data_IF_392689077872
#
_entry.id   IF_392689077872
#
_cell.length_a   1.000
_cell.length_b   1.000
_cell.length_c   1.000
_cell.angle_alpha   90.00
_cell.angle_beta   90.00
_cell.angle_gamma   90.00
#
_symmetry.space_group_name_H-M   'P 1'
#
loop_
_entity.id
_entity.type
_entity.pdbx_description
1 polymer ?
#
# COMPACT_ATOMS: atom_id res chain seq x y z
N UNK A 1 -37.93 -78.32 -6.19
CA UNK A 1 -36.05 -78.42 -6.37
C UNK A 1 -36.50 -76.62 -6.44
N UNK A 2 -35.97 -75.90 -5.98
CA UNK A 2 -35.39 -74.69 -5.69
C UNK A 2 -34.40 -74.32 -6.53
N UNK A 3 -34.50 -73.43 -7.75
CA UNK A 3 -33.43 -72.82 -9.56
C UNK A 3 -31.86 -72.94 -8.12
N UNK A 4 -31.13 -73.25 -8.83
CA UNK A 4 -29.12 -73.37 -8.16
C UNK A 4 -28.66 -71.99 -9.28
N UNK A 5 -29.56 -71.29 -9.59
CA UNK A 5 -29.57 -69.59 -9.83
C UNK A 5 -29.58 -68.43 -8.62
N UNK A 6 -30.80 -68.67 -7.62
CA UNK A 6 -30.98 -68.01 -6.79
C UNK A 6 -29.97 -68.50 -5.63
N UNK A 7 -29.71 -69.91 -5.65
CA UNK A 7 -28.48 -70.52 -4.11
C UNK A 7 -27.56 -69.83 -4.85
N UNK A 8 -26.62 -69.78 -5.88
CA UNK A 8 -25.62 -69.00 -6.50
C UNK A 8 -25.41 -67.15 -6.05
N UNK A 9 -26.82 -66.80 -6.82
CA UNK A 9 -26.68 -65.35 -6.05
C UNK A 9 -26.59 -65.02 -4.37
N UNK A 10 -27.45 -66.21 -3.52
CA UNK A 10 -27.00 -66.18 -2.13
C UNK A 10 -25.77 -66.32 -1.53
N UNK A 11 -25.07 -67.51 -2.67
CA UNK A 11 -23.29 -67.62 -2.38
C UNK A 11 -22.09 -66.23 -3.01
N UNK A 12 -22.76 -65.43 -3.33
CA UNK A 12 -22.11 -64.27 -3.32
C UNK A 12 -22.04 -63.18 -2.40
N UNK A 13 -23.16 -62.74 -2.13
CA UNK A 13 -23.27 -61.75 -0.99
C UNK A 13 -22.41 -62.22 0.16
N UNK A 14 -21.40 -63.68 -0.07
CA UNK A 14 -20.78 -63.41 1.92
C UNK A 14 -19.56 -64.01 1.02
N UNK A 15 -19.36 -63.67 -0.15
CA UNK A 15 -18.00 -64.38 -0.61
C UNK A 15 -16.68 -63.43 0.21
N UNK A 16 -15.77 -63.53 1.14
CA UNK A 16 -14.93 -62.89 2.20
C UNK A 16 -13.55 -63.30 0.83
N UNK A 17 -13.05 -61.86 0.76
CA UNK A 17 -11.74 -61.79 -0.11
C UNK A 17 -10.96 -62.97 0.55
N UNK A 18 -10.50 -63.18 -0.89
CA UNK A 18 -9.25 -64.36 -0.42
C UNK A 18 -8.08 -63.70 0.21
N UNK A 19 -7.71 -64.24 1.07
CA UNK A 19 -6.52 -63.26 1.87
C UNK A 19 -4.93 -63.20 0.73
N UNK A 20 -4.72 -62.29 0.86
CA UNK A 20 -3.63 -62.37 -0.33
C UNK A 20 -2.57 -61.74 1.08
N UNK A 21 -1.57 -62.57 0.64
CA UNK A 21 -0.12 -62.19 1.61
C UNK A 21 0.42 -61.12 1.47
N UNK A 22 1.18 -60.03 2.34
CA UNK A 22 1.62 -59.47 1.97
C UNK A 22 1.02 -57.56 1.34
N UNK A 23 -0.27 -57.58 1.30
CA UNK A 23 -1.34 -56.36 1.42
C UNK A 23 -1.88 -56.38 2.75
N UNK A 24 -1.70 -55.20 2.84
CA UNK A 24 -2.51 -54.90 4.35
C UNK A 24 -3.97 -54.94 4.33
N UNK A 25 -4.66 -55.52 5.74
CA UNK A 25 -5.55 -56.87 6.36
C UNK A 25 -6.64 -55.80 5.56
N UNK A 26 -7.71 -55.50 4.80
CA UNK A 26 -8.97 -55.42 4.59
C UNK A 26 -9.85 -55.02 5.88
N UNK A 27 -10.20 -53.70 5.59
CA UNK A 27 -10.79 -53.25 6.96
C UNK A 27 -12.54 -54.38 6.46
N UNK A 28 -12.63 -54.62 8.20
CA UNK A 28 -13.73 -55.55 8.37
C UNK A 28 -15.04 -55.03 7.83
N UNK A 29 -16.31 -55.81 7.21
CA UNK A 29 -17.17 -55.39 6.66
C UNK A 29 -18.61 -54.39 7.16
N UNK A 30 -18.36 -54.25 8.39
CA UNK A 30 -18.91 -53.25 9.35
C UNK A 30 -18.31 -52.01 9.16
N UNK A 31 -17.30 -52.05 9.27
CA UNK A 31 -16.20 -50.79 9.23
C UNK A 31 -16.88 -49.48 8.61
N UNK A 32 -17.22 -48.35 9.27
CA UNK A 32 -17.49 -46.92 9.15
C UNK A 32 -16.71 -46.16 9.17
N UNK A 33 -15.95 -45.70 8.00
CA UNK A 33 -14.84 -44.56 7.96
C UNK A 33 -15.45 -43.35 7.92
N UNK A 34 -14.72 -42.87 9.22
CA UNK A 34 -15.05 -41.54 9.75
C UNK A 34 -14.18 -40.53 9.43
N UNK A 35 -13.67 -40.72 8.16
CA UNK A 35 -12.54 -39.76 7.55
C UNK A 35 -13.40 -38.89 6.83
N UNK A 36 -13.30 -37.59 7.61
CA UNK A 36 -13.61 -36.33 6.41
C UNK A 36 -12.73 -35.20 5.96
N UNK A 37 -12.83 -34.66 4.89
CA UNK A 37 -11.72 -33.22 5.38
C UNK A 37 -12.96 -31.89 5.25
N UNK A 38 -12.91 -30.84 6.30
CA UNK A 38 -13.62 -29.61 6.17
C UNK A 38 -12.50 -28.50 6.35
N UNK A 39 -12.95 -27.99 4.58
CA UNK A 39 -12.35 -26.97 4.04
C UNK A 39 -13.17 -25.73 5.00
N UNK A 40 -12.30 -24.33 5.52
CA UNK A 40 -12.92 -22.99 5.83
C UNK A 40 -13.24 -22.15 4.31
N UNK A 41 -13.97 -21.53 4.16
CA UNK A 41 -14.26 -20.21 3.49
C UNK A 41 -13.76 -18.87 4.29
N UNK A 42 -13.13 -18.55 4.18
CA UNK A 42 -12.21 -17.28 4.48
C UNK A 42 -12.99 -16.04 3.38
N UNK A 43 -13.60 -15.70 3.83
CA UNK A 43 -14.14 -13.82 2.77
C UNK A 43 -13.09 -13.16 3.24
N UNK A 44 -13.43 -12.04 2.21
CA UNK A 44 -12.57 -10.38 2.32
C UNK A 44 -13.24 -9.81 4.17
N UNK A 45 -12.19 -9.14 4.67
CA UNK A 45 -12.63 -8.46 5.35
C UNK A 45 -13.58 -7.03 4.74
N UNK A 46 -14.85 -6.44 4.90
CA UNK A 46 -15.66 -5.67 4.88
C UNK A 46 -15.18 -4.47 5.55
N UNK A 47 -15.06 -3.00 5.65
CA UNK A 47 -14.93 -2.46 6.93
C UNK A 47 -15.88 -1.72 7.01
N UNK A 48 -17.25 -2.57 7.49
CA UNK A 48 -18.53 -1.63 7.73
C UNK A 48 -18.98 -1.77 9.08
N UNK A 49 -18.41 -1.80 10.23
CA UNK A 49 -18.14 -1.78 11.54
C UNK A 49 -16.93 -1.28 11.62
N UNK A 50 -17.06 0.23 12.11
CA UNK A 50 -15.51 0.41 12.85
C UNK A 50 -15.88 0.73 14.66
N UNK A 51 -15.07 -0.64 14.72
CA UNK A 51 -15.34 -1.57 16.12
C UNK A 51 -14.61 -0.13 16.86
N UNK A 52 -15.16 0.59 18.02
CA UNK A 52 -15.62 1.16 19.42
C UNK A 52 -15.20 0.11 20.49
N UNK A 53 -14.08 -0.98 20.11
CA UNK A 53 -13.80 -1.60 20.96
C UNK A 53 -13.10 -0.35 22.16
N UNK A 54 -14.03 -0.33 23.32
CA UNK A 54 -13.45 -0.04 24.32
C UNK A 54 -12.69 1.14 24.93
N UNK A 55 -13.57 2.27 25.72
CA UNK A 55 -12.83 3.05 26.49
C UNK A 55 -12.58 4.60 26.44
N UNK A 56 -13.73 5.34 26.57
CA UNK A 56 -13.15 6.95 26.61
C UNK A 56 -12.88 7.45 25.64
N UNK A 57 -13.33 8.08 25.03
CA UNK A 57 -12.89 9.16 23.99
C UNK A 57 -12.01 9.76 23.18
N UNK A 58 -12.00 8.54 22.13
CA UNK A 58 -10.82 8.51 21.16
C UNK A 58 -11.30 9.30 20.13
N UNK A 59 -11.03 10.72 19.72
CA UNK A 59 -10.90 11.04 18.35
C UNK A 59 -11.22 9.81 17.42
N UNK A 60 -11.99 9.93 16.94
CA UNK A 60 -12.01 8.97 15.26
C UNK A 60 -10.65 8.34 15.06
N UNK A 61 -10.03 7.48 15.81
CA UNK A 61 -9.00 7.31 14.62
C UNK A 61 -9.10 6.85 13.59
N UNK A 62 -8.45 8.05 13.02
CA UNK A 62 -8.26 7.68 11.51
C UNK A 62 -7.36 6.52 11.22
N UNK A 63 -8.40 5.69 9.95
CA UNK A 63 -7.56 4.34 9.70
C UNK A 63 -6.83 4.84 8.55
N UNK A 64 -5.76 5.73 8.70
CA UNK A 64 -4.53 6.00 8.06
C UNK A 64 -3.58 4.85 7.14
N UNK A 65 -4.06 3.59 7.84
CA UNK A 65 -2.86 2.58 6.78
C UNK A 65 -4.03 2.64 5.34
N UNK A 66 -5.51 3.00 5.85
CA UNK A 66 -6.28 2.20 4.49
C UNK A 66 -6.35 3.71 3.87
N UNK A 67 -6.44 5.15 4.30
CA UNK A 67 -6.63 6.41 3.65
C UNK A 67 -4.77 6.36 3.03
N UNK A 68 -3.66 5.59 3.55
CA UNK A 68 -2.35 5.78 2.72
C UNK A 68 -2.41 4.79 1.36
N UNK A 69 -3.22 3.87 1.35
CA UNK A 69 -3.39 2.74 0.47
C UNK A 69 -3.90 3.04 -1.21
N UNK A 70 -5.52 4.47 -0.67
CA UNK A 70 -5.96 5.31 -1.75
C UNK A 70 -5.40 5.80 -2.03
N UNK A 71 -3.74 6.77 -1.81
CA UNK A 71 -2.99 7.38 -2.11
C UNK A 71 -2.62 6.49 -3.65
N UNK A 72 -2.64 5.81 -4.00
CA UNK A 72 -2.60 5.06 -5.14
C UNK A 72 -3.49 4.39 -5.91
N UNK A 73 -4.79 4.75 -5.70
CA UNK A 73 -5.59 4.70 -6.41
C UNK A 73 -5.47 5.09 -7.76
N UNK A 74 -6.38 4.54 -8.48
CA UNK A 74 -6.21 4.71 -10.13
C UNK A 74 -6.90 6.14 -10.68
N UNK A 75 -8.12 7.07 -10.01
CA UNK A 75 -9.03 7.40 -9.98
C UNK A 75 -8.18 9.18 -9.28
N UNK A 76 -7.92 10.21 -9.77
CA UNK A 76 -7.59 11.20 -9.56
C UNK A 76 -8.05 11.87 -8.89
N UNK A 77 -9.56 12.08 -8.77
CA UNK A 77 -10.26 12.57 -7.81
C UNK A 77 -10.13 11.82 -6.25
N UNK A 78 -10.13 10.32 -6.11
CA UNK A 78 -9.96 9.30 -4.85
C UNK A 78 -8.61 10.15 -4.41
N UNK A 79 -7.31 10.15 -5.16
CA UNK A 79 -5.87 10.67 -4.23
C UNK A 79 -6.68 11.65 -4.26
N UNK A 80 -7.11 12.73 -4.70
CA UNK A 80 -6.71 14.45 -4.35
C UNK A 80 -8.00 14.64 -2.86
N UNK A 81 -8.77 13.70 -2.74
CA UNK A 81 -9.86 13.81 -2.08
C UNK A 81 -9.18 12.86 -0.47
N UNK A 82 -8.01 12.18 -0.73
CA UNK A 82 -7.51 11.05 0.49
C UNK A 82 -6.50 12.51 0.94
N UNK A 83 -5.94 12.76 0.08
CA UNK A 83 -4.63 13.75 0.44
C UNK A 83 -5.26 14.69 1.40
N UNK A 84 -6.75 15.87 1.54
CA UNK A 84 -7.01 16.55 1.68
C UNK A 84 -7.69 15.94 3.33
N UNK A 85 -7.96 14.69 3.46
CA UNK A 85 -8.69 14.01 4.09
C UNK A 85 -7.44 13.85 5.35
N UNK A 86 -6.30 13.64 4.65
CA UNK A 86 -4.88 13.08 5.49
C UNK A 86 -4.62 14.56 6.45
N UNK A 87 -4.48 15.49 5.73
CA UNK A 87 -4.12 16.93 5.67
C UNK A 87 -4.95 17.17 6.98
N UNK A 88 -6.28 16.92 7.23
CA UNK A 88 -6.81 17.82 7.82
C UNK A 88 -6.79 16.43 9.12
N UNK A 89 -6.67 15.52 8.95
CA UNK A 89 -6.30 14.44 10.15
C UNK A 89 -5.24 14.01 10.70
N UNK A 90 -3.95 14.89 10.71
CA UNK A 90 -2.67 14.25 10.92
C UNK A 90 -2.77 13.67 12.26
N UNK A 91 -2.12 12.90 11.80
CA UNK A 91 -1.69 12.34 13.25
C UNK A 91 -0.78 12.95 14.25
N UNK A 92 -1.33 12.38 15.87
CA UNK A 92 -0.46 13.10 16.98
C UNK A 92 0.65 12.24 16.57
N UNK A 93 1.10 11.17 16.64
CA UNK A 93 1.65 10.53 16.61
C UNK A 93 3.38 10.36 15.80
N UNK A 94 4.72 11.26 16.48
CA UNK A 94 5.16 11.71 15.46
C UNK A 94 5.78 10.03 14.31
N UNK A 95 6.10 8.76 14.95
CA UNK A 95 6.70 7.89 13.97
C UNK A 95 5.46 7.47 12.59
N UNK A 96 4.38 7.98 12.86
CA UNK A 96 3.73 7.80 11.56
C UNK A 96 4.07 8.95 10.08
N UNK A 97 4.61 9.80 10.20
CA UNK A 97 5.23 11.21 9.44
C UNK A 97 5.65 10.25 8.77
N UNK A 98 6.93 9.46 8.81
CA UNK A 98 7.52 8.68 8.00
C UNK A 98 6.73 7.70 6.88
N UNK A 99 5.96 7.04 7.63
CA UNK A 99 4.76 6.64 6.50
C UNK A 99 4.53 7.04 5.81
N UNK A 100 3.71 8.06 6.15
CA UNK A 100 2.96 9.37 5.65
C UNK A 100 3.32 9.88 3.94
N UNK A 101 4.98 10.31 4.80
CA UNK A 101 6.28 10.88 3.56
C UNK A 101 6.39 9.94 2.57
N UNK A 102 6.82 8.41 3.12
CA UNK A 102 7.07 7.70 2.20
C UNK A 102 6.63 6.94 1.15
N UNK A 103 5.02 7.25 1.46
CA UNK A 103 4.12 6.55 0.57
C UNK A 103 3.49 7.18 -0.28
N UNK A 104 3.49 9.12 -0.06
CA UNK A 104 2.78 10.40 -0.71
C UNK A 104 4.16 10.71 -1.80
N UNK A 105 5.72 10.45 -1.32
CA UNK A 105 6.27 11.36 -2.05
C UNK A 105 6.11 11.06 -3.15
N UNK A 106 6.10 10.54 -4.16
CA UNK A 106 5.80 10.16 -5.35
C UNK A 106 4.84 10.57 -6.28
N UNK A 107 3.81 11.14 -5.35
CA UNK A 107 2.77 12.21 -6.22
C UNK A 107 3.33 13.46 -6.10
N UNK A 108 4.49 13.83 -6.74
CA UNK A 108 5.38 14.97 -6.56
C UNK A 108 5.25 14.58 -8.61
N UNK A 109 5.58 13.71 -9.04
CA UNK A 109 5.43 13.25 -10.30
C UNK A 109 3.55 12.70 -10.47
N UNK A 110 2.60 12.90 -10.09
CA UNK A 110 1.68 12.22 -10.63
C UNK A 110 1.11 13.66 -11.53
N UNK A 111 0.36 12.73 -12.97
CA UNK A 111 -0.80 13.45 -13.68
C UNK A 111 -1.29 14.36 -13.55
N UNK A 112 -1.98 13.93 -12.39
CA UNK A 112 -3.21 15.02 -12.24
C UNK A 112 -2.58 16.45 -11.44
N UNK A 113 -2.96 17.16 -12.27
CA UNK A 113 -2.18 18.73 -11.37
C UNK A 113 -2.56 18.83 -9.76
N UNK A 114 -4.24 18.66 -9.70
CA UNK A 114 -4.68 18.91 -8.53
C UNK A 114 -4.27 18.03 -7.50
N UNK A 115 -3.67 16.44 -7.93
CA UNK A 115 -3.39 15.40 -7.10
C UNK A 115 -2.17 16.03 -6.50
N UNK A 116 -0.95 16.62 -7.12
CA UNK A 116 0.54 17.09 -6.81
C UNK A 116 0.23 18.31 -5.81
N UNK A 117 -1.00 19.64 -6.50
CA UNK A 117 -1.01 20.51 -5.13
C UNK A 117 -1.45 20.39 -3.83
N UNK A 118 -2.45 19.21 -4.05
CA UNK A 118 -3.08 18.60 -3.11
C UNK A 118 -1.49 18.01 -1.85
N UNK A 119 -0.74 17.17 -2.65
CA UNK A 119 0.18 17.12 -1.75
C UNK A 119 1.39 18.22 -1.73
N UNK A 120 1.81 19.06 -2.18
CA UNK A 120 2.00 19.84 -1.43
C UNK A 120 1.33 20.73 -0.10
N UNK A 121 0.04 20.93 -0.23
CA UNK A 121 -0.77 21.30 0.89
C UNK A 121 -0.34 20.39 1.52
N UNK A 122 -0.47 18.77 1.96
CA UNK A 122 -0.42 18.20 2.66
C UNK A 122 1.06 18.05 3.05
N UNK A 123 2.09 18.42 2.55
CA UNK A 123 3.82 18.28 2.89
C UNK A 123 4.02 19.43 3.79
N UNK A 124 3.45 20.49 3.57
CA UNK A 124 3.55 22.17 4.12
C UNK A 124 3.10 21.83 5.40
N UNK A 125 1.76 21.25 5.35
CA UNK A 125 1.03 20.77 6.90
C UNK A 125 1.59 19.89 7.92
N UNK A 126 2.70 18.95 7.18
CA UNK A 126 3.38 17.71 7.78
C UNK A 126 4.82 18.63 8.35
N UNK A 127 5.45 19.35 7.58
CA UNK A 127 6.15 20.27 7.68
C UNK A 127 5.85 21.28 9.02
N UNK A 128 4.98 21.56 8.73
CA UNK A 128 4.77 22.37 10.11
C UNK A 128 4.34 22.11 11.62
N UNK A 129 3.30 20.52 11.47
CA UNK A 129 3.17 19.62 12.50
C UNK A 129 4.24 18.70 13.06
N UNK A 130 5.38 18.64 12.27
CA UNK A 130 6.49 17.59 12.68
C UNK A 130 8.14 18.55 12.10
N UNK A 131 8.38 19.16 12.73
CA UNK A 131 9.77 20.00 12.54
C UNK A 131 11.18 18.80 12.51
N UNK A 132 11.77 19.14 11.70
CA UNK A 132 13.03 17.91 11.19
C UNK A 132 12.15 17.01 10.28
N UNK A 133 11.08 16.68 10.05
CA UNK A 133 10.61 15.96 9.60
C UNK A 133 11.43 15.75 8.04
N UNK A 134 11.38 17.08 7.65
CA UNK A 134 11.69 16.94 5.70
C UNK A 134 13.02 17.05 5.64
N UNK A 135 14.38 17.81 6.65
CA UNK A 135 15.68 17.66 7.17
C UNK A 135 15.82 15.71 6.92
N UNK A 136 15.20 14.92 7.75
CA UNK A 136 15.73 13.59 7.92
C UNK A 136 15.43 13.01 7.13
N UNK A 137 14.26 13.30 5.92
CA UNK A 137 14.18 12.66 4.56
C UNK A 137 14.27 12.95 3.36
N UNK A 138 15.38 14.56 3.42
CA UNK A 138 15.59 15.09 2.48
C UNK A 138 16.11 14.68 1.07
N UNK A 139 16.69 13.49 1.48
CA UNK A 139 17.98 12.82 0.15
C UNK A 139 16.57 12.14 -0.34
N UNK A 140 15.28 11.83 -0.25
CA UNK A 140 14.47 11.17 -0.60
C UNK A 140 13.32 11.94 -1.49
N UNK A 141 13.49 13.11 -0.49
CA UNK A 141 12.46 14.30 -1.55
C UNK A 141 12.93 14.53 -2.46
N UNK A 142 14.12 15.25 -2.32
CA UNK A 142 15.14 15.84 -3.86
C UNK A 142 15.30 15.12 -4.83
N UNK A 143 15.10 13.77 -4.67
CA UNK A 143 15.38 13.27 -5.83
C UNK A 143 14.09 12.77 -6.71
N UNK A 144 12.95 13.10 -6.03
CA UNK A 144 11.58 13.23 -6.92
C UNK A 144 11.30 14.40 -6.97
N UNK A 145 11.99 15.66 -6.15
CA UNK A 145 12.14 17.07 -7.26
C UNK A 145 12.77 17.29 -8.26
N UNK A 146 14.01 16.44 -8.14
CA UNK A 146 14.80 16.53 -9.70
C UNK A 146 13.90 16.02 -10.37
N UNK A 147 13.75 14.60 -10.52
CA UNK A 147 13.02 13.78 -11.47
C UNK A 147 11.93 14.65 -11.97
N UNK A 148 11.03 15.46 -11.16
CA UNK A 148 9.89 16.33 -11.60
C UNK A 148 10.22 17.52 -12.47
N UNK A 149 11.21 18.18 -11.94
CA UNK A 149 12.24 19.43 -12.93
C UNK A 149 12.40 18.33 -13.91
N UNK A 150 13.22 17.63 -14.39
CA UNK A 150 13.38 17.09 -15.45
C UNK A 150 12.17 16.50 -16.28
N UNK A 151 11.25 16.30 -15.50
CA UNK A 151 9.89 15.40 -16.33
C UNK A 151 9.54 15.49 -17.88
N UNK A 152 9.24 15.33 -18.58
CA UNK A 152 8.97 15.14 -19.90
C UNK A 152 7.47 16.09 -20.10
N UNK A 153 6.26 15.83 -19.80
CA UNK A 153 5.74 17.11 -19.27
C UNK A 153 5.90 17.87 -18.25
N UNK A 154 5.33 19.14 -19.06
CA UNK A 154 5.90 20.67 -18.82
C UNK A 154 4.69 20.80 -17.63
N UNK A 155 3.50 20.48 -17.78
CA UNK A 155 2.87 20.92 -15.61
C UNK A 155 3.24 19.99 -14.85
N UNK A 156 4.20 18.79 -14.70
CA UNK A 156 4.34 17.97 -14.21
C UNK A 156 6.17 19.15 -13.55
N UNK A 157 6.87 19.90 -14.44
CA UNK A 157 8.20 20.46 -14.21
C UNK A 157 7.86 22.16 -13.57
N UNK A 158 6.83 22.39 -14.27
CA UNK A 158 5.52 23.76 -13.31
C UNK A 158 5.78 23.57 -11.85
N UNK A 159 5.10 22.47 -11.85
CA UNK A 159 5.02 22.25 -10.26
C UNK A 159 6.06 21.84 -9.08
N UNK A 160 6.79 21.22 -9.46
CA UNK A 160 7.84 21.15 -9.10
C UNK A 160 8.45 22.09 -8.54
N UNK A 161 8.48 23.64 -8.55
CA UNK A 161 8.65 24.88 -7.88
C UNK A 161 7.87 24.44 -6.58
N UNK A 162 6.55 24.57 -6.53
CA UNK A 162 6.16 24.75 -5.49
C UNK A 162 6.66 23.82 -4.34
N UNK A 163 6.72 22.16 -4.73
CA UNK A 163 7.28 21.67 -3.70
C UNK A 163 9.00 22.26 -3.56
N UNK A 164 9.63 22.59 -3.86
CA UNK A 164 10.66 22.98 -3.75
C UNK A 164 10.89 24.57 -2.33
N UNK A 165 9.49 25.07 -2.69
CA UNK A 165 9.45 26.35 -1.87
C UNK A 165 9.10 26.04 -0.43
N UNK A 166 8.61 24.88 -0.28
CA UNK A 166 8.22 24.21 0.73
C UNK A 166 9.42 23.71 1.82
N UNK A 167 10.36 23.31 0.48
CA UNK A 167 11.65 22.94 1.01
C UNK A 167 12.42 24.09 1.58
N UNK A 168 12.46 24.90 1.06
CA UNK A 168 12.84 26.21 1.18
C UNK A 168 12.52 26.38 2.18
N UNK A 169 11.34 27.09 2.53
CA UNK A 169 10.84 27.58 3.82
C UNK A 169 10.99 26.69 5.34
N UNK A 170 10.92 25.24 5.42
CA UNK A 170 10.97 24.43 6.27
C UNK A 170 12.39 24.06 6.50
N UNK A 171 13.08 23.88 5.94
CA UNK A 171 14.68 22.74 5.80
C UNK A 171 15.63 23.58 4.92
N UNK A 172 16.11 24.69 4.32
CA UNK A 172 16.70 25.48 3.47
C UNK A 172 18.03 25.09 4.20
N UNK A 173 18.68 25.01 5.58
CA UNK A 173 19.94 24.50 5.64
C UNK A 173 20.74 23.40 5.31
N UNK A 174 19.81 22.38 5.47
CA UNK A 174 19.95 20.94 4.80
C UNK A 174 20.05 20.71 3.39
N UNK A 175 18.87 21.35 3.04
CA UNK A 175 18.73 21.83 1.80
C UNK A 175 20.15 22.19 0.50
N UNK A 176 20.64 23.23 0.83
CA UNK A 176 22.09 24.10 0.48
C UNK A 176 23.20 23.37 0.85
N UNK A 177 22.83 22.44 2.43
CA UNK A 177 24.53 22.31 2.79
C UNK A 177 24.72 20.80 1.59
N UNK A 178 23.45 20.20 1.64
CA UNK A 178 23.73 19.03 0.59
C UNK A 178 23.71 18.66 -0.85
N UNK A 179 22.83 19.51 -1.52
CA UNK A 179 21.73 19.36 -2.79
C UNK A 179 22.06 20.58 -3.52
N UNK A 180 22.47 21.62 -3.13
CA UNK A 180 23.09 23.03 -3.94
C UNK A 180 23.47 23.29 -5.44
N UNK A 181 24.01 22.90 -5.45
CA UNK A 181 24.30 22.48 -7.39
C UNK A 181 23.95 21.89 -7.74
N UNK A 182 22.81 20.81 -7.73
CA UNK A 182 22.53 19.89 -8.52
C UNK A 182 21.03 20.45 -8.68
N UNK A 183 20.75 20.91 -7.13
CA UNK A 183 19.33 21.99 -7.57
C UNK A 183 19.15 23.09 -8.25
N UNK A 184 20.15 23.99 -8.45
CA UNK A 184 20.61 25.02 -9.39
C UNK A 184 20.48 24.81 -9.98
N UNK A 185 21.49 23.87 -10.94
CA UNK A 185 21.72 23.13 -12.12
C UNK A 185 20.35 22.61 -13.28
N UNK A 186 19.32 21.86 -12.33
CA UNK A 186 17.65 21.44 -12.45
C UNK A 186 17.16 22.61 -12.58
N UNK A 187 17.03 23.67 -11.86
CA UNK A 187 16.63 24.77 -11.84
C UNK A 187 16.61 26.02 -12.88
N UNK A 188 18.11 26.14 -13.53
CA UNK A 188 18.50 26.46 -15.09
C UNK A 188 18.10 26.04 -16.01
N UNK A 189 18.00 24.26 -15.84
CA UNK A 189 16.96 23.83 -17.29
C UNK A 189 15.75 24.36 -17.01
N UNK A 190 15.52 24.31 -15.56
CA UNK A 190 13.57 24.56 -15.93
C UNK A 190 13.72 25.71 -17.08
N UNK A 191 14.31 26.74 -16.38
CA UNK A 191 14.35 28.33 -16.81
C UNK A 191 14.68 28.58 -18.21
N UNK A 192 14.86 27.20 -19.12
CA UNK A 192 15.84 27.08 -20.37
C UNK A 192 17.16 28.13 -19.96
N UNK A 193 17.38 28.22 -19.20
CA UNK A 193 18.76 28.94 -19.13
C UNK A 193 20.11 27.77 -18.93
N UNK A 194 21.11 28.65 -20.15
CA UNK A 194 22.53 27.27 -20.73
C UNK A 194 23.79 28.25 -19.91
N UNK A 195 23.98 27.16 -18.89
CA UNK A 195 25.48 27.29 -18.23
C UNK A 195 26.48 27.27 -19.06
N UNK A 196 27.29 28.42 -19.18
CA UNK A 196 28.10 28.76 -20.58
C UNK A 196 29.79 28.10 -20.38
N UNK A 197 29.67 27.50 -18.77
CA UNK A 197 30.58 27.26 -18.51
C UNK A 197 30.62 25.65 -17.26
N UNK A 198 29.87 24.87 -17.53
CA UNK A 198 30.24 23.24 -16.86
C UNK A 198 31.14 22.47 -17.74
N UNK A 199 32.43 22.75 -16.97
CA UNK A 199 33.62 21.55 -17.12
C UNK A 199 33.82 21.43 -16.03
#
# INVERSE_FOLDING_TARGET
MGSKRKKQEKKKDFLKPKLKVGKTAAKPSNYTDTSFTAKSISLPNQSLVKSTNGSTQVKEEVDLTHHLSLTKHHAATTRKEVLNYIENHLPSNPSLYKQILSLTVSLITDQSNNVRLAFVSLLAACAQKQPGLLELHMRSIILFVHSAMSHIQSDIRGTSTAVLNVLIDHASIPLVKGHFVKTLKSYFTLMSWNISNDK
#
